data_IF_900000882925
#
_entry.id   IF_900000882925
#
_cell.length_a   1.000
_cell.length_b   1.000
_cell.length_c   1.000
_cell.angle_alpha   90.00
_cell.angle_beta   90.00
_cell.angle_gamma   90.00
#
_symmetry.space_group_name_H-M   'P 1'
#
loop_
_entity.id
_entity.type
_entity.pdbx_description
1 polymer ?
#
# COMPACT_ATOMS: atom_id res chain seq x y z
N UNK A 1 13.00 -14.53 16.14
CA UNK A 1 11.79 -14.78 15.66
C UNK A 1 11.44 -13.73 14.74
N UNK A 2 12.07 -12.27 15.52
CA UNK A 2 11.15 -11.21 14.84
C UNK A 2 11.98 -10.60 13.93
N UNK A 3 13.39 -11.36 13.88
CA UNK A 3 14.25 -10.76 12.44
C UNK A 3 13.39 -11.43 10.84
N UNK A 4 13.14 -12.71 11.18
CA UNK A 4 12.61 -13.45 10.44
C UNK A 4 11.04 -12.71 9.99
N UNK A 5 10.68 -12.75 10.79
CA UNK A 5 9.38 -12.02 10.63
C UNK A 5 9.27 -10.81 10.11
N UNK A 6 9.94 -9.75 10.15
CA UNK A 6 10.30 -8.45 10.12
C UNK A 6 10.66 -8.11 8.46
N UNK A 7 11.67 -9.37 7.85
CA UNK A 7 12.23 -9.28 6.45
C UNK A 7 11.05 -9.84 6.05
N UNK A 8 10.41 -10.79 6.24
CA UNK A 8 8.61 -11.55 5.62
C UNK A 8 8.16 -10.09 5.12
N UNK A 9 7.84 -9.37 6.70
CA UNK A 9 6.74 -7.93 6.45
C UNK A 9 7.72 -6.94 5.06
N UNK A 10 8.70 -6.77 5.05
CA UNK A 10 9.31 -5.91 4.78
C UNK A 10 9.38 -6.11 3.11
N UNK A 11 9.87 -7.41 2.78
CA UNK A 11 9.81 -7.95 1.50
C UNK A 11 8.23 -7.62 1.07
N UNK A 12 7.24 -8.23 1.89
CA UNK A 12 5.71 -7.92 1.50
C UNK A 12 5.35 -6.77 0.97
N UNK A 13 5.74 -5.37 1.95
CA UNK A 13 5.80 -4.08 2.16
C UNK A 13 6.87 -3.89 0.44
N UNK A 14 7.55 -4.33 0.34
CA UNK A 14 8.27 -3.80 -0.87
C UNK A 14 7.56 -4.39 -1.92
N UNK A 15 6.69 -5.41 -2.17
CA UNK A 15 6.21 -5.84 -3.02
C UNK A 15 5.02 -5.11 -3.97
N UNK A 16 4.34 -4.63 -2.13
CA UNK A 16 3.21 -3.46 -2.29
C UNK A 16 3.41 -2.09 -2.98
N UNK A 17 4.65 -1.79 -2.61
CA UNK A 17 5.19 -0.40 -2.83
C UNK A 17 6.04 -1.00 -4.51
N UNK A 18 6.68 -1.98 -4.63
CA UNK A 18 7.61 -2.43 -6.42
C UNK A 18 6.97 -2.40 -7.07
N UNK A 19 5.50 -3.38 -6.90
CA UNK A 19 4.48 -3.91 -7.97
C UNK A 19 3.53 -2.66 -8.15
N UNK A 20 3.31 -1.65 -7.17
CA UNK A 20 2.40 -0.39 -6.86
C UNK A 20 3.88 0.61 -8.02
N UNK A 21 5.03 0.56 -8.14
CA UNK A 21 6.05 1.85 -9.16
C UNK A 21 5.57 1.12 -10.47
N UNK A 22 5.67 -0.64 -10.41
CA UNK A 22 6.12 -0.96 -12.06
C UNK A 22 4.90 -1.29 -12.85
N UNK A 23 3.94 -1.11 -13.43
CA UNK A 23 3.29 -1.92 -14.29
C UNK A 23 3.83 -2.36 -15.11
N UNK A 24 3.77 -3.83 -14.94
CA UNK A 24 4.33 -4.90 -15.80
C UNK A 24 3.55 -5.11 -16.89
N UNK A 25 3.01 -4.00 -17.35
CA UNK A 25 2.56 -4.25 -18.79
C UNK A 25 2.90 -3.25 -19.45
N UNK A 26 4.51 -3.48 -20.25
CA UNK A 26 4.29 -2.57 -21.60
C UNK A 26 3.15 -3.22 -22.82
N UNK A 27 2.32 -2.05 -22.68
CA UNK A 27 1.15 -2.07 -23.52
C UNK A 27 1.73 -1.94 -24.83
N UNK A 28 1.74 -3.65 -25.15
CA UNK A 28 1.72 -3.24 -27.29
C UNK A 28 0.64 -3.41 -27.84
N UNK A 29 -0.04 -1.84 -28.43
CA UNK A 29 -0.63 -1.60 -28.82
C UNK A 29 -1.08 -2.23 -29.86
N UNK A 30 -1.39 -3.41 -30.01
CA UNK A 30 -1.75 -4.59 -31.35
C UNK A 30 -2.98 -4.99 -30.38
N UNK A 31 -4.23 -4.68 -30.90
CA UNK A 31 -5.90 -5.06 -30.66
C UNK A 31 -5.88 -6.27 -29.63
N UNK A 32 -5.58 -6.48 -28.84
CA UNK A 32 -5.84 -7.39 -27.30
C UNK A 32 -5.06 -7.01 -25.93
N UNK A 33 -6.37 -6.27 -25.80
CA UNK A 33 -5.95 -5.64 -24.90
C UNK A 33 -5.94 -6.44 -23.09
N UNK A 34 -4.69 -7.43 -23.05
CA UNK A 34 -4.69 -7.96 -22.09
C UNK A 34 -3.79 -7.54 -21.27
N UNK A 35 -4.06 -7.40 -19.95
CA UNK A 35 -3.18 -7.14 -19.04
C UNK A 35 -2.96 -8.04 -17.98
N UNK A 36 -1.71 -8.94 -18.32
CA UNK A 36 -1.16 -9.44 -17.24
C UNK A 36 -0.24 -9.38 -16.53
N UNK A 37 -0.63 -8.76 -15.54
CA UNK A 37 -0.26 -7.85 -14.28
C UNK A 37 -0.65 -8.63 -13.23
N UNK A 38 -0.31 -8.81 -11.89
CA UNK A 38 -0.74 -9.28 -10.58
C UNK A 38 -1.16 -7.87 -10.22
N UNK A 39 -2.44 -7.62 -10.62
CA UNK A 39 -3.27 -6.16 -10.15
C UNK A 39 -3.18 -6.40 -8.53
N UNK A 40 -2.25 -5.70 -7.80
CA UNK A 40 -2.17 -5.41 -6.53
C UNK A 40 -3.27 -3.81 -6.34
N UNK A 41 -4.06 -4.49 -7.15
CA UNK A 41 -5.15 -2.75 -6.48
C UNK A 41 -5.95 -2.96 -4.95
N UNK A 42 -5.91 -1.52 -4.83
CA UNK A 42 -6.58 -1.15 -3.11
C UNK A 42 -7.73 -1.15 -3.35
N UNK A 43 -8.57 -1.19 -4.76
CA UNK A 43 -9.85 -0.70 -4.89
C UNK A 43 -9.93 -1.10 -6.25
N UNK A 44 -11.43 -1.82 -6.22
CA UNK A 44 -11.68 -2.29 -8.18
C UNK A 44 -13.85 -1.81 -8.09
N UNK A 45 -13.74 -0.59 -8.48
CA UNK A 45 -15.23 -0.56 -8.39
C UNK A 45 -15.80 -0.17 -10.38
N UNK A 46 -16.51 -0.05 -10.70
CA UNK A 46 -17.24 0.43 -12.05
C UNK A 46 -16.28 0.55 -12.81
N UNK A 47 -15.10 -0.74 -13.30
CA UNK A 47 -14.19 -0.90 -14.49
C UNK A 47 -12.65 -0.05 -13.91
N UNK A 48 -13.14 1.12 -12.99
CA UNK A 48 -11.98 1.96 -12.32
C UNK A 48 -11.35 0.77 -11.41
N UNK A 49 -9.24 0.84 -11.39
CA UNK A 49 -8.99 -0.16 -10.12
C UNK A 49 -8.42 1.16 -9.88
N UNK A 50 -8.38 1.46 -8.44
CA UNK A 50 -7.36 2.12 -7.95
C UNK A 50 -6.21 1.63 -6.93
N UNK A 51 -4.90 2.18 -7.52
CA UNK A 51 -3.68 1.72 -6.60
C UNK A 51 -3.13 2.55 -5.67
N UNK A 52 -2.17 2.40 -4.87
CA UNK A 52 -1.39 3.38 -4.31
C UNK A 52 -1.28 4.26 -4.56
N UNK A 53 -0.62 4.52 -6.07
CA UNK A 53 -0.04 5.72 -7.06
C UNK A 53 -1.20 6.26 -7.96
N UNK A 54 -2.45 5.86 -7.80
CA UNK A 54 -3.74 6.49 -8.64
C UNK A 54 -4.44 5.49 -9.07
N UNK A 55 -5.31 6.07 -10.24
CA UNK A 55 -6.46 5.26 -10.61
C UNK A 55 -6.05 4.93 -12.10
N UNK A 56 -6.72 3.25 -12.78
CA UNK A 56 -6.44 3.07 -13.82
C UNK A 56 -8.14 3.28 -14.71
N UNK A 57 -8.38 4.35 -15.46
CA UNK A 57 -9.68 3.91 -16.24
C UNK A 57 -9.25 3.18 -17.39
N UNK A 58 -10.47 2.11 -18.00
CA UNK A 58 -9.76 1.79 -19.00
C UNK A 58 -9.48 2.18 -20.68
N UNK A 59 -8.39 3.22 -20.24
CA UNK A 59 -8.36 3.99 -21.65
C UNK A 59 -6.93 4.06 -20.66
N UNK A 60 -5.93 3.36 -21.10
CA UNK A 60 -4.13 3.67 -20.62
C UNK A 60 -3.44 4.28 -21.30
N UNK A 61 -3.83 5.66 -21.06
CA UNK A 61 -3.57 7.37 -21.19
C UNK A 61 -2.80 8.10 -20.53
N UNK A 62 -2.92 8.31 -19.58
CA UNK A 62 -2.45 8.48 -18.20
C UNK A 62 -1.71 8.56 -17.04
N UNK A 63 -1.63 7.47 -16.88
CA UNK A 63 -1.18 7.43 -15.46
C UNK A 63 0.10 8.54 -14.55
N UNK A 64 0.56 9.12 -15.36
CA UNK A 64 1.65 10.32 -15.13
C UNK A 64 1.04 11.01 -15.41
N UNK A 65 -0.16 11.47 -16.14
CA UNK A 65 -0.32 13.10 -16.78
C UNK A 65 -1.84 13.30 -15.68
N UNK A 66 -2.72 12.49 -15.44
CA UNK A 66 -3.64 12.43 -13.75
C UNK A 66 -2.72 13.27 -12.87
N UNK A 67 -1.30 13.17 -12.36
CA UNK A 67 -0.85 13.62 -11.50
C UNK A 67 -1.14 14.95 -11.02
N UNK A 68 -2.60 15.14 -11.63
CA UNK A 68 -3.02 16.85 -10.90
C UNK A 68 -3.27 16.78 -9.68
N UNK A 69 -4.03 17.53 -8.67
CA UNK A 69 -4.18 17.25 -7.85
C UNK A 69 -4.30 16.01 -6.84
N UNK A 70 -4.94 15.60 -7.68
CA UNK A 70 -5.27 14.31 -6.76
C UNK A 70 -3.70 12.97 -6.67
N UNK A 71 -3.36 12.68 -7.76
CA UNK A 71 -1.59 12.25 -7.74
C UNK A 71 -1.08 12.64 -6.56
N UNK A 72 -0.96 14.28 -6.52
CA UNK A 72 0.09 14.92 -5.41
C UNK A 72 -0.34 14.30 -4.02
N UNK A 73 -1.83 14.18 -3.45
CA UNK A 73 -2.17 13.69 -2.37
C UNK A 73 -2.24 12.35 -2.53
N UNK A 74 -2.08 11.40 -3.26
CA UNK A 74 -2.11 9.94 -3.16
C UNK A 74 -0.95 9.61 -2.24
N UNK A 75 0.23 10.56 -3.40
CA UNK A 75 1.59 9.97 -3.18
C UNK A 75 2.49 10.47 -1.92
N UNK A 76 1.68 11.69 -1.68
CA UNK A 76 2.18 12.21 -0.05
C UNK A 76 1.58 11.68 0.86
N UNK A 77 0.07 11.54 1.01
CA UNK A 77 -0.31 10.69 2.47
C UNK A 77 -0.50 9.25 2.12
N UNK A 78 -0.22 8.37 0.85
CA UNK A 78 -0.66 7.20 0.84
C UNK A 78 1.27 6.53 0.76
N UNK A 79 1.33 6.37 -0.70
CA UNK A 79 2.59 5.91 -0.79
C UNK A 79 3.98 6.44 -0.40
N UNK A 80 4.27 7.76 0.33
CA UNK A 80 5.36 8.31 0.92
C UNK A 80 5.23 7.06 1.93
N UNK A 81 4.09 7.28 3.57
CA UNK A 81 3.83 6.96 4.14
C UNK A 81 4.30 5.84 4.36
N UNK A 82 3.49 5.00 3.42
CA UNK A 82 4.47 2.85 2.80
C UNK A 82 5.70 2.89 2.95
N UNK A 83 6.71 3.69 1.77
CA UNK A 83 7.58 3.67 1.30
C UNK A 83 8.79 4.06 2.88
N UNK A 84 8.50 4.94 3.61
CA UNK A 84 9.02 5.13 4.56
C UNK A 84 8.99 3.96 5.21
N UNK A 85 7.42 3.13 5.69
CA UNK A 85 7.03 1.99 6.82
C UNK A 85 7.70 1.19 6.55
N UNK A 86 7.98 0.74 4.81
CA UNK A 86 9.19 -0.22 4.12
C UNK A 86 10.36 -0.66 5.35
N UNK A 87 11.04 1.14 4.97
CA UNK A 87 12.23 0.94 4.82
C UNK A 87 12.85 1.22 6.70
N UNK A 88 11.60 1.61 7.23
CA UNK A 88 11.72 1.30 9.15
C UNK A 88 11.39 0.37 9.48
N UNK A 89 10.16 -0.38 8.75
CA UNK A 89 10.35 -2.04 9.40
C UNK A 89 11.16 -2.78 8.73
N UNK A 90 12.31 -2.37 8.08
CA UNK A 90 13.62 -3.39 7.60
C UNK A 90 14.72 -3.03 8.12
N UNK A 91 14.84 -1.95 8.39
CA UNK A 91 15.82 -1.34 9.34
C UNK A 91 15.88 -1.83 11.04
N UNK A 92 14.46 -1.76 11.22
CA UNK A 92 14.07 -1.93 12.52
C UNK A 92 14.23 -3.31 12.99
N UNK A 93 14.02 -4.05 12.08
CA UNK A 93 14.22 -5.67 12.13
C UNK A 93 15.44 -5.84 12.35
N UNK A 94 16.51 -5.50 11.55
CA UNK A 94 17.50 -5.73 11.57
C UNK A 94 18.76 -5.20 12.76
N UNK A 95 17.95 -4.26 13.89
CA UNK A 95 18.80 -3.73 15.17
C UNK A 95 18.10 -3.89 16.24
N UNK A 96 18.82 -4.63 17.01
CA UNK A 96 18.41 -5.29 18.07
C UNK A 96 18.30 -4.08 19.18
N UNK A 97 18.47 -3.01 19.04
CA UNK A 97 18.32 -1.74 19.68
C UNK A 97 16.71 -1.15 19.85
N UNK A 98 16.54 -0.47 20.80
CA UNK A 98 15.50 0.22 21.30
C UNK A 98 14.79 1.13 20.41
N UNK A 99 15.67 1.62 19.64
CA UNK A 99 15.43 2.58 18.47
C UNK A 99 14.73 1.58 17.14
N UNK A 100 15.52 0.29 17.06
CA UNK A 100 15.28 -0.32 15.89
C UNK A 100 13.22 -0.79 16.37
N UNK A 101 13.25 -0.67 17.27
CA UNK A 101 11.97 -1.27 18.15
C UNK A 101 10.71 -0.47 17.83
N UNK A 102 11.33 1.09 18.25
CA UNK A 102 10.61 2.08 17.47
C UNK A 102 10.52 2.29 16.40
N UNK A 103 11.80 2.11 15.75
CA UNK A 103 11.36 2.17 14.26
C UNK A 103 10.01 1.19 13.10
N UNK A 104 9.95 -0.37 13.66
CA UNK A 104 9.05 -1.04 13.87
C UNK A 104 7.35 -0.17 13.97
N UNK A 105 7.71 0.18 15.75
CA UNK A 105 6.08 0.78 15.78
C UNK A 105 6.02 2.01 14.95
N UNK A 106 6.61 3.14 14.64
CA UNK A 106 6.49 3.92 13.75
C UNK A 106 6.06 3.56 12.22
N UNK A 107 6.19 2.47 11.57
CA UNK A 107 6.40 1.84 10.67
C UNK A 107 4.57 1.42 10.47
N UNK A 108 4.57 0.24 11.71
CA UNK A 108 3.29 0.28 11.89
C UNK A 108 1.95 0.87 11.86
N UNK A 109 2.37 2.37 12.66
CA UNK A 109 1.55 3.14 13.27
C UNK A 109 1.51 3.95 11.51
N UNK A 110 2.38 4.24 10.72
CA UNK A 110 1.77 5.18 9.03
C UNK A 110 0.99 3.87 8.39
N UNK A 111 1.46 2.38 8.27
CA UNK A 111 0.78 1.53 7.88
C UNK A 111 -0.95 1.76 8.53
N UNK A 112 -1.15 1.78 9.12
CA UNK A 112 -2.57 2.02 10.08
C UNK A 112 -3.09 3.37 9.41
N UNK A 113 -1.89 3.99 8.97
CA UNK A 113 -2.71 5.97 8.78
C UNK A 113 -3.22 5.58 7.22
N UNK A 114 -2.18 4.91 6.63
CA UNK A 114 -2.16 4.41 4.71
C UNK A 114 -3.92 3.64 4.80
N UNK A 115 -4.10 2.96 5.89
CA UNK A 115 -4.61 2.20 5.20
C UNK A 115 -6.60 3.21 6.02
N UNK A 116 -6.42 3.76 7.16
CA UNK A 116 -7.27 4.46 7.63
C UNK A 116 -7.63 5.95 6.63
N UNK A 117 -6.45 6.60 5.72
CA UNK A 117 -6.90 7.55 5.20
C UNK A 117 -7.59 6.84 3.72
N UNK A 118 -7.53 5.60 3.25
CA UNK A 118 -7.32 4.90 1.73
C UNK A 118 -9.07 4.44 2.49
N UNK A 119 -9.59 4.60 3.24
CA UNK A 119 -11.21 3.72 3.95
C UNK A 119 -11.67 5.13 3.89
N UNK A 120 -11.19 6.29 4.64
CA UNK A 120 -11.78 7.65 4.69
C UNK A 120 -12.24 7.84 3.37
N UNK A 121 -11.17 7.93 2.12
CA UNK A 121 -11.39 8.35 1.04
C UNK A 121 -12.26 7.46 0.09
N UNK A 122 -12.25 5.92 0.20
CA UNK A 122 -13.20 5.43 -0.38
C UNK A 122 -14.57 6.21 -0.12
N UNK A 123 -15.05 6.06 1.37
CA UNK A 123 -16.19 6.37 1.58
C UNK A 123 -16.74 7.81 1.60
N UNK A 124 -15.49 8.57 1.08
CA UNK A 124 -16.21 9.96 0.58
C UNK A 124 -16.06 10.53 -0.81
N UNK A 125 -16.23 9.02 -1.70
CA UNK A 125 -16.35 9.03 -3.28
C UNK A 125 -14.69 9.28 -3.41
N UNK A 126 -13.86 8.87 -3.65
CA UNK A 126 -12.65 8.59 -4.06
C UNK A 126 -11.68 10.00 -4.52
N UNK A 127 -12.07 11.07 -3.74
CA UNK A 127 -11.90 12.36 -4.15
C UNK A 127 -10.40 12.64 -4.27
N UNK A 128 -9.73 12.10 -3.64
CA UNK A 128 -8.23 11.98 -3.34
C UNK A 128 -7.36 10.99 -4.34
N UNK A 129 -8.11 9.90 -4.34
CA UNK A 129 -7.48 8.47 -4.74
C UNK A 129 -8.06 8.64 -6.36
N UNK A 130 -8.87 9.50 -6.72
CA UNK A 130 -9.64 9.50 -8.37
C UNK A 130 -10.99 8.58 -8.33
N UNK A 131 -11.23 7.77 -7.02
CA UNK A 131 -12.39 6.88 -7.38
C UNK A 131 -13.76 7.66 -7.68
N UNK A 132 -14.40 7.52 -9.06
CA UNK A 132 -15.30 8.32 -9.08
C UNK A 132 -16.60 7.61 -8.22
N UNK A 133 -16.94 8.64 -7.31
CA UNK A 133 -18.53 8.43 -6.77
C UNK A 133 -17.91 7.27 -5.24
N UNK A 134 -19.26 8.02 -4.69
CA UNK A 134 -19.10 7.32 -2.93
C UNK A 134 -19.69 5.80 -3.07
N UNK A 135 -18.43 5.26 -2.54
CA UNK A 135 -19.00 3.48 -1.89
C UNK A 135 -19.97 3.43 -0.70
N UNK A 136 -20.87 2.80 -1.12
CA UNK A 136 -22.34 2.61 -0.83
C UNK A 136 -21.13 1.41 0.88
N UNK A 137 -21.32 1.80 1.71
CA UNK A 137 -20.63 0.92 3.21
C UNK A 137 -21.13 -0.77 3.09
N UNK A 138 -22.52 -1.04 2.29
CA UNK A 138 -23.01 -2.19 2.21
C UNK A 138 -21.95 -2.52 1.24
N UNK A 139 -21.12 -2.20 0.03
CA UNK A 139 -20.85 -2.18 -0.90
C UNK A 139 -19.20 -2.19 -1.15
N UNK A 140 -18.28 -1.77 0.44
CA UNK A 140 -17.20 -1.37 0.38
C UNK A 140 -16.44 -2.45 0.47
N UNK A 141 -16.87 -3.69 1.01
CA UNK A 141 -16.08 -5.11 1.17
C UNK A 141 -16.04 -5.91 0.04
N UNK A 142 -16.76 -5.38 -1.27
CA UNK A 142 -16.53 -6.13 -2.62
C UNK A 142 -16.02 -5.27 -3.56
N UNK A 143 -15.52 -3.74 -2.87
CA UNK A 143 -14.78 -2.94 -3.77
C UNK A 143 -13.43 -3.11 -3.56
N UNK A 144 -13.12 -3.63 -2.09
CA UNK A 144 -11.64 -3.80 -2.01
C UNK A 144 -10.51 -5.14 -2.34
N UNK A 145 -9.71 -4.42 -3.04
CA UNK A 145 -8.53 -5.19 -3.61
C UNK A 145 -7.80 -5.77 -2.88
N UNK A 146 -6.77 -6.69 -3.85
CA UNK A 146 -6.07 -7.89 -3.28
C UNK A 146 -5.01 -6.84 -2.23
N UNK A 147 -4.18 -5.77 -2.49
CA UNK A 147 -3.84 -4.70 -2.76
C UNK A 147 -4.01 -4.19 -0.98
N UNK A 148 -5.53 -4.25 -0.50
CA UNK A 148 -5.68 -3.40 0.60
C UNK A 148 -5.88 -4.80 1.71
N UNK A 149 -6.22 -5.65 1.09
CA UNK A 149 -5.91 -6.98 2.51
C UNK A 149 -4.63 -7.67 2.60
N UNK A 150 -3.63 -7.15 1.70
CA UNK A 150 -2.37 -7.12 1.78
C UNK A 150 -1.54 -6.23 2.52
N UNK A 151 -2.32 -4.80 2.52
CA UNK A 151 -1.88 -3.81 3.75
C UNK A 151 -2.20 -4.56 5.22
N UNK A 152 -3.14 -5.10 5.37
CA UNK A 152 -3.67 -5.48 6.25
C UNK A 152 -3.08 -6.42 7.08
N UNK A 153 -2.21 -7.51 6.07
CA UNK A 153 -1.46 -8.98 6.78
C UNK A 153 -0.24 -8.24 6.68
N UNK A 154 0.30 -7.39 6.36
CA UNK A 154 1.34 -6.26 6.38
C UNK A 154 1.32 -5.44 8.10
N UNK A 155 0.80 -5.05 8.23
CA UNK A 155 -0.11 -4.36 9.86
C UNK A 155 0.48 -5.49 10.91
N UNK A 156 -0.43 -6.78 10.73
CA UNK A 156 -0.58 -7.78 11.56
C UNK A 156 0.60 -8.70 11.73
N UNK A 157 1.53 -8.96 10.81
CA UNK A 157 2.77 -9.10 10.65
C UNK A 157 4.01 -8.39 11.62
N UNK A 158 3.58 -6.56 11.14
CA UNK A 158 4.32 -5.75 11.80
C UNK A 158 4.50 -5.66 13.27
N UNK A 159 2.73 -5.87 13.61
CA UNK A 159 2.46 -5.77 15.15
C UNK A 159 3.42 -7.01 15.84
N UNK A 160 3.00 -8.09 15.34
CA UNK A 160 3.59 -9.21 15.83
C UNK A 160 5.55 -9.62 15.14
N UNK A 161 6.10 -8.13 14.28
CA UNK A 161 7.72 -8.10 14.45
C UNK A 161 8.04 -7.69 15.97
N UNK A 162 7.14 -6.48 16.48
CA UNK A 162 6.99 -5.48 17.27
C UNK A 162 7.16 -6.05 18.90
N UNK A 163 6.32 -7.16 18.77
CA UNK A 163 5.72 -8.22 19.70
C UNK A 163 6.87 -8.85 20.10
N UNK A 164 7.88 -9.65 19.11
CA UNK A 164 8.86 -10.82 18.89
C UNK A 164 10.00 -9.67 18.86
N UNK A 165 10.02 -8.41 18.99
CA UNK A 165 11.15 -7.63 18.91
C UNK A 165 11.95 -7.79 20.45
N UNK A 166 13.37 -8.29 20.72
CA UNK A 166 13.74 -8.86 21.37
C UNK A 166 14.30 -7.23 22.67
N UNK A 167 13.82 -7.06 23.47
CA UNK A 167 13.73 -6.12 24.85
C UNK A 167 14.78 -5.83 25.37
N UNK A 168 15.60 -4.66 25.11
CA UNK A 168 16.98 -4.11 25.34
C UNK A 168 18.06 -5.32 25.98
N UNK A 169 18.76 -5.69 25.28
CA UNK A 169 19.75 -6.69 25.41
C UNK A 169 20.69 -5.67 26.48
N UNK A 170 20.91 -5.60 27.55
CA UNK A 170 21.44 -5.26 28.38
C UNK A 170 22.99 -5.96 28.16
N UNK A 171 23.31 -5.48 26.86
CA UNK A 171 25.33 -5.96 27.17
C UNK A 171 26.11 -4.95 27.45
#
# INVERSE_FOLDING_TARGET
MAIKIGIITGILLFLVDFFAIIPLGIVFTMGINSITGIPLYLVNYDSVQSYLWGTIDGVVGSWWIEFGETGIYSFALIQMPAIIACVLMLSGSFSKSEKGKKGILVSVIMLIMVLVVTTIDMLLGGKYLGISGAIATTDLLSALGMGYYLLIACIVLGIFTLKSHPDNVTE
#
